data_IF_514518160212
#
_entry.id   IF_514518160212
#
_cell.length_a   1.000
_cell.length_b   1.000
_cell.length_c   1.000
_cell.angle_alpha   90.00
_cell.angle_beta   90.00
_cell.angle_gamma   90.00
#
_symmetry.space_group_name_H-M   'P 1'
#
loop_
_entity.id
_entity.type
_entity.pdbx_description
1 polymer ?
#
# COMPACT_ATOMS: atom_id res chain seq x y z
N UNK A 1 25.06 49.69 28.34
CA UNK A 1 25.30 48.34 27.82
C UNK A 1 23.85 47.56 28.18
N UNK A 2 22.76 47.73 27.44
CA UNK A 2 21.56 46.50 28.07
C UNK A 2 22.07 45.44 27.45
N UNK A 3 22.13 44.21 28.21
CA UNK A 3 22.71 42.77 27.78
C UNK A 3 20.94 42.23 27.53
N UNK A 4 20.38 42.33 26.22
CA UNK A 4 18.98 41.67 25.77
C UNK A 4 18.63 40.05 25.44
N UNK A 5 18.59 39.47 26.48
CA UNK A 5 18.58 38.08 26.35
C UNK A 5 17.55 37.65 24.95
N UNK A 6 17.52 37.64 24.35
CA UNK A 6 16.12 36.85 23.35
C UNK A 6 16.30 35.07 23.61
N UNK A 7 15.57 34.83 24.66
CA UNK A 7 15.24 33.97 24.74
C UNK A 7 14.26 33.33 23.66
N UNK A 8 14.78 32.38 22.90
CA UNK A 8 14.08 31.60 21.84
C UNK A 8 13.84 30.52 21.72
N UNK A 9 12.75 30.39 22.38
CA UNK A 9 11.80 29.74 22.45
C UNK A 9 11.63 29.17 21.32
N UNK A 10 12.39 27.97 21.14
CA UNK A 10 12.19 27.07 19.75
C UNK A 10 11.20 26.33 20.26
N UNK A 11 10.63 25.88 19.09
CA UNK A 11 8.62 25.43 19.25
C UNK A 11 9.31 24.04 19.09
N UNK A 12 9.08 23.15 20.05
CA UNK A 12 8.96 21.99 20.22
C UNK A 12 7.71 21.40 19.50
N UNK A 13 7.13 21.47 18.13
CA UNK A 13 6.15 21.05 17.57
C UNK A 13 6.18 19.70 17.37
N UNK A 14 5.72 18.91 18.48
CA UNK A 14 5.91 17.75 18.68
C UNK A 14 4.80 16.90 17.15
N UNK A 15 5.75 16.45 16.64
CA UNK A 15 4.86 15.66 14.97
C UNK A 15 4.36 14.75 16.08
N UNK A 16 2.78 15.32 16.54
CA UNK A 16 1.73 13.93 16.50
C UNK A 16 1.41 13.00 15.57
N UNK A 17 2.37 12.18 15.14
CA UNK A 17 1.89 11.14 14.59
C UNK A 17 0.30 10.74 14.55
N UNK A 18 -0.57 10.95 13.60
CA UNK A 18 -1.72 10.61 13.34
C UNK A 18 -1.72 8.53 14.06
N UNK A 19 -2.79 8.22 14.22
CA UNK A 19 -2.78 6.65 15.10
C UNK A 19 -2.76 5.95 13.81
N UNK A 20 -2.54 4.43 13.84
CA UNK A 20 -2.58 3.73 12.78
C UNK A 20 -3.77 3.38 12.15
N UNK A 21 -4.79 3.16 12.99
CA UNK A 21 -6.16 3.35 13.11
C UNK A 21 -7.04 4.40 11.78
N UNK A 22 -6.36 5.26 12.38
CA UNK A 22 -6.96 7.20 11.55
C UNK A 22 -6.05 6.84 10.12
N UNK A 23 -4.92 6.71 10.58
CA UNK A 23 -4.40 6.28 9.11
C UNK A 23 -5.33 5.48 8.02
N UNK A 24 -5.25 4.21 8.40
CA UNK A 24 -6.26 3.45 7.92
C UNK A 24 -7.35 3.72 7.39
N UNK A 25 -8.06 4.83 8.40
CA UNK A 25 -9.68 4.67 7.78
C UNK A 25 -9.45 5.90 6.84
N UNK A 26 -8.37 7.16 6.60
CA UNK A 26 -8.20 7.39 5.33
C UNK A 26 -7.38 6.80 4.22
N UNK A 27 -7.15 5.61 4.31
CA UNK A 27 -6.51 4.80 3.29
C UNK A 27 -7.58 4.21 2.92
N UNK A 28 -8.74 3.84 3.23
CA UNK A 28 -9.78 2.87 3.24
C UNK A 28 -11.07 3.98 1.87
N UNK A 29 -10.58 4.97 2.25
CA UNK A 29 -11.80 5.96 1.84
C UNK A 29 -11.03 6.34 0.47
N UNK A 30 -9.51 6.76 0.51
CA UNK A 30 -9.08 7.45 -0.57
C UNK A 30 -8.03 6.59 -1.31
N UNK A 31 -7.43 5.32 -1.23
CA UNK A 31 -6.55 5.28 -2.02
C UNK A 31 -6.88 3.42 -2.60
N UNK A 32 -6.00 3.17 -3.26
CA UNK A 32 -6.02 1.49 -3.45
C UNK A 32 -5.74 0.98 -2.42
N UNK A 33 -6.52 -0.72 -3.00
CA UNK A 33 -6.58 -1.90 -2.11
C UNK A 33 -5.06 -2.42 -1.94
N UNK A 34 -4.55 -1.88 -2.67
CA UNK A 34 -3.09 -2.37 -2.44
C UNK A 34 -2.23 -1.62 -1.47
N UNK A 35 -2.49 -0.33 -1.17
CA UNK A 35 -1.91 0.52 -0.78
C UNK A 35 -2.47 0.20 0.53
N UNK A 36 -3.81 -0.08 0.97
CA UNK A 36 -4.53 -0.18 2.25
C UNK A 36 -4.05 -1.41 2.87
N UNK A 37 -3.93 -2.57 2.02
CA UNK A 37 -3.62 -3.81 2.50
C UNK A 37 -1.88 -4.00 2.92
N UNK A 38 -1.25 -3.31 2.22
CA UNK A 38 0.25 -2.58 2.39
C UNK A 38 0.40 -1.76 3.83
N UNK A 39 -0.61 -1.02 3.66
CA UNK A 39 -0.11 -0.50 5.42
C UNK A 39 -0.81 -1.15 6.58
N UNK A 40 -1.74 -2.21 6.28
CA UNK A 40 -2.03 -3.31 6.96
C UNK A 40 -0.73 -3.97 7.76
N UNK A 41 -0.22 -5.05 6.89
CA UNK A 41 1.02 -5.69 7.21
C UNK A 41 2.04 -5.13 7.70
N UNK A 42 2.08 -3.85 6.97
CA UNK A 42 3.31 -3.11 7.90
C UNK A 42 3.14 -2.26 9.52
N UNK A 43 1.29 -2.46 9.55
CA UNK A 43 1.35 -2.20 11.15
C UNK A 43 0.42 -3.01 11.66
N UNK A 44 0.45 -4.19 11.56
CA UNK A 44 -0.18 -5.79 11.83
C UNK A 44 -0.33 -5.11 13.29
N UNK A 45 0.50 -5.04 13.92
CA UNK A 45 0.30 -4.94 15.89
C UNK A 45 0.01 -4.24 16.03
N UNK A 46 -0.24 -2.38 15.49
CA UNK A 46 -1.14 -1.57 15.85
C UNK A 46 -2.99 -1.63 15.34
N UNK A 47 -2.90 -2.39 14.56
CA UNK A 47 -4.25 -2.78 13.80
C UNK A 47 -5.27 -4.28 14.05
N UNK A 48 -4.91 -4.99 15.77
CA UNK A 48 -5.35 -6.08 15.61
C UNK A 48 -7.35 -6.08 16.14
N UNK A 49 -7.25 -4.75 15.85
CA UNK A 49 -8.43 -4.24 16.65
C UNK A 49 -9.23 -4.44 15.03
N UNK A 50 -8.60 -4.22 14.06
CA UNK A 50 -9.31 -3.53 12.19
C UNK A 50 -8.89 -4.85 11.66
N UNK A 51 -8.62 -6.32 12.01
CA UNK A 51 -8.45 -7.04 11.39
C UNK A 51 -9.42 -7.46 10.10
N UNK A 52 -10.59 -7.64 10.26
CA UNK A 52 -11.27 -7.54 9.61
C UNK A 52 -11.26 -6.64 7.76
N UNK A 53 -11.09 -5.25 8.16
CA UNK A 53 -11.18 -4.23 7.29
C UNK A 53 -9.35 -4.60 6.55
N UNK A 54 -8.34 -4.93 6.89
CA UNK A 54 -7.58 -5.71 6.89
C UNK A 54 -7.57 -6.99 5.55
N UNK A 55 -8.29 -7.80 5.87
CA UNK A 55 -8.37 -9.06 5.72
C UNK A 55 -9.56 -8.46 4.48
N UNK A 56 -10.57 -7.92 4.29
CA UNK A 56 -11.10 -7.34 3.42
C UNK A 56 -10.26 -6.82 2.46
N UNK A 57 -9.68 -5.57 2.71
CA UNK A 57 -8.85 -4.67 1.66
C UNK A 57 -7.70 -6.14 0.87
N UNK A 58 -6.76 -7.03 1.48
CA UNK A 58 -6.20 -7.88 1.21
C UNK A 58 -6.51 -8.58 0.41
N UNK A 59 -7.82 -9.04 0.37
CA UNK A 59 -8.52 -9.90 -0.65
C UNK A 59 -9.06 -9.04 -2.24
N UNK A 60 -9.42 -7.94 -1.53
CA UNK A 60 -9.72 -6.93 -2.83
C UNK A 60 -8.25 -6.78 -3.80
N UNK A 61 -7.65 -6.80 -3.38
CA UNK A 61 -5.90 -6.77 -3.65
C UNK A 61 -5.40 -7.67 -4.56
N UNK A 62 -5.68 -9.28 -3.78
CA UNK A 62 -5.38 -9.99 -4.81
C UNK A 62 -6.84 -10.32 -5.77
N UNK A 63 -8.15 -10.36 -5.50
CA UNK A 63 -8.91 -10.13 -6.72
C UNK A 63 -8.74 -9.66 -8.08
N UNK A 64 -7.86 -8.07 -7.57
CA UNK A 64 -7.55 -7.11 -8.54
C UNK A 64 -6.47 -7.82 -9.16
N UNK A 65 -5.37 -8.20 -8.77
CA UNK A 65 -4.19 -8.99 -9.31
C UNK A 65 -4.59 -10.43 -10.01
N UNK A 66 -5.71 -11.02 -9.61
CA UNK A 66 -5.84 -12.43 -10.57
C UNK A 66 -6.98 -11.76 -12.16
N UNK A 67 -7.75 -10.50 -11.97
CA UNK A 67 -8.49 -9.74 -12.75
C UNK A 67 -7.25 -9.65 -13.91
N UNK A 68 -6.36 -8.75 -13.39
CA UNK A 68 -5.43 -8.62 -14.29
C UNK A 68 -4.38 -9.49 -15.01
N UNK A 69 -4.51 -10.43 -14.30
CA UNK A 69 -3.87 -11.80 -14.87
C UNK A 69 -4.19 -12.74 -15.69
N UNK A 70 -6.01 -12.35 -15.54
CA UNK A 70 -6.79 -13.49 -16.59
C UNK A 70 -6.91 -12.44 -17.47
N UNK A 71 -6.96 -11.87 -17.65
CA UNK A 71 -6.82 -10.68 -18.94
C UNK A 71 -5.32 -11.19 -20.37
N UNK A 72 -4.56 -11.68 -19.68
CA UNK A 72 -3.65 -12.19 -20.04
C UNK A 72 -4.53 -13.40 -21.49
N UNK A 73 -5.34 -14.56 -20.49
CA UNK A 73 -5.66 -15.12 -21.13
C UNK A 73 -6.78 -14.57 -22.40
N UNK A 74 -7.66 -13.56 -22.07
CA UNK A 74 -8.53 -13.07 -23.49
C UNK A 74 -7.49 -12.51 -24.37
N UNK A 75 -6.56 -11.36 -24.41
CA UNK A 75 -5.46 -11.36 -24.93
C UNK A 75 -3.95 -12.28 -25.88
N UNK A 76 -4.43 -13.45 -24.91
CA UNK A 76 -3.17 -14.42 -25.73
C UNK A 76 -1.83 -14.56 -25.28
N UNK A 77 -1.00 -14.02 -26.36
CA UNK A 77 0.41 -13.85 -26.18
C UNK A 77 0.70 -12.23 -25.78
N UNK A 78 -0.29 -11.38 -25.94
CA UNK A 78 0.11 -9.71 -25.86
C UNK A 78 0.63 -9.57 -23.86
N UNK A 79 1.25 -9.06 -23.70
CA UNK A 79 1.30 -8.96 -22.26
C UNK A 79 0.55 -7.52 -21.77
N UNK A 80 -0.28 -7.57 -20.55
CA UNK A 80 -1.08 -6.52 -19.91
C UNK A 80 -0.72 -5.64 -19.57
N UNK A 81 -0.81 -4.30 -20.49
CA UNK A 81 -0.43 -2.86 -19.78
C UNK A 81 -1.17 -2.75 -18.76
N UNK A 82 -0.44 -2.00 -17.90
CA UNK A 82 -0.99 -1.31 -16.54
C UNK A 82 0.06 -0.24 -15.90
N UNK A 83 -0.38 1.04 -15.86
CA UNK A 83 -0.23 2.12 -15.39
C UNK A 83 0.56 2.08 -14.44
N UNK A 84 2.00 2.09 -14.87
CA UNK A 84 3.09 2.87 -13.81
C UNK A 84 2.94 2.74 -12.17
N UNK A 85 1.84 4.05 -11.89
CA UNK A 85 1.22 3.90 -10.42
C UNK A 85 1.27 2.67 -9.72
N UNK A 86 -0.16 2.32 -10.30
CA UNK A 86 -0.69 1.03 -9.86
C UNK A 86 0.51 -0.38 -10.14
N UNK A 87 1.02 -0.21 -10.93
CA UNK A 87 2.51 -1.40 -10.77
C UNK A 87 2.96 -1.33 -9.78
N UNK A 88 3.51 -0.28 -9.21
CA UNK A 88 4.49 -0.39 -8.68
C UNK A 88 3.73 -0.43 -7.44
N UNK A 89 2.20 -0.25 -7.19
CA UNK A 89 1.76 -0.39 -5.72
C UNK A 89 1.41 -1.62 -5.82
N UNK A 90 1.15 -2.46 -7.06
CA UNK A 90 0.94 -4.44 -6.44
C UNK A 90 2.40 -4.56 -6.35
N UNK A 91 3.57 -4.35 -6.96
CA UNK A 91 4.72 -4.52 -6.93
C UNK A 91 5.54 -4.89 -5.12
N UNK A 92 5.12 -3.54 -4.43
CA UNK A 92 5.22 -3.15 -3.56
C UNK A 92 4.51 -4.60 -2.54
N UNK A 93 3.04 -4.32 -2.80
CA UNK A 93 2.40 -5.40 -2.21
C UNK A 93 2.70 -6.61 -2.10
N UNK A 94 3.20 -6.99 -3.17
CA UNK A 94 3.25 -8.21 -3.56
C UNK A 94 4.79 -8.90 -2.63
N UNK A 95 6.05 -7.89 -2.51
CA UNK A 95 7.08 -8.01 -1.48
C UNK A 95 6.78 -8.32 -0.21
N UNK A 96 5.21 -7.28 0.38
CA UNK A 96 5.19 -7.24 1.46
C UNK A 96 4.35 -8.76 1.84
N UNK A 97 3.62 -8.92 0.83
CA UNK A 97 2.19 -10.31 1.32
C UNK A 97 3.51 -11.31 0.76
N UNK A 98 4.18 -11.71 1.74
CA UNK A 98 5.45 -13.18 1.38
C UNK A 98 4.12 -14.08 0.58
N UNK A 99 3.21 -14.60 1.02
CA UNK A 99 2.35 -15.20 0.40
C UNK A 99 1.92 -15.21 -1.07
N UNK A 100 1.71 -13.95 -1.05
CA UNK A 100 0.88 -13.61 -2.37
C UNK A 100 2.30 -13.07 -3.59
N UNK A 101 3.13 -12.75 -2.95
CA UNK A 101 4.79 -12.77 -3.73
C UNK A 101 5.02 -14.10 -4.28
N UNK A 102 5.21 -14.94 -3.84
CA UNK A 102 5.14 -16.27 -3.64
C UNK A 102 4.52 -16.81 -5.22
N UNK A 103 3.06 -16.41 -5.07
CA UNK A 103 2.54 -17.25 -5.82
C UNK A 103 2.01 -16.21 -7.29
N UNK A 104 2.76 -14.45 -7.31
CA UNK A 104 2.49 -13.48 -8.20
C UNK A 104 3.19 -13.24 -9.07
N UNK A 105 4.71 -13.26 -8.06
CA UNK A 105 5.80 -11.86 -8.38
C UNK A 105 5.99 -12.27 -9.67
N UNK A 106 6.23 -13.68 -10.35
CA UNK A 106 7.51 -14.26 -11.54
C UNK A 106 5.72 -14.60 -12.47
N UNK A 107 4.84 -14.73 -12.29
CA UNK A 107 3.92 -14.36 -13.40
C UNK A 107 3.32 -12.93 -13.79
N UNK A 108 4.03 -11.82 -12.55
CA UNK A 108 3.31 -10.59 -12.59
C UNK A 108 4.36 -9.73 -13.86
N UNK A 109 5.77 -10.36 -13.42
CA UNK A 109 6.67 -9.95 -14.42
C UNK A 109 6.76 -10.40 -15.42
N UNK A 110 6.39 -11.47 -15.48
CA UNK A 110 6.18 -12.44 -16.83
C UNK A 110 5.11 -11.81 -18.32
N UNK A 111 4.29 -10.98 -17.43
CA UNK A 111 3.09 -11.01 -18.18
C UNK A 111 2.58 -9.69 -17.99
N UNK A 112 3.32 -8.86 -17.40
CA UNK A 112 2.78 -7.17 -17.09
C UNK A 112 3.69 -6.23 -17.73
N UNK A 113 3.29 -5.28 -18.43
CA UNK A 113 4.34 -4.33 -18.80
C UNK A 113 3.92 -2.73 -18.05
N UNK A 114 4.75 -2.04 -17.60
CA UNK A 114 4.58 -0.65 -16.79
C UNK A 114 4.59 0.40 -17.61
N UNK A 115 3.58 1.29 -17.81
CA UNK A 115 3.91 2.29 -18.91
C UNK A 115 3.11 3.63 -18.27
#
# INVERSE_FOLDING_TARGET
MATFLVVSITTSLTQCKKSATRQLDELLESQSSFVSATFCEKNKNQLVDRKDDCDQVTKSAKEEIDSILNRKLDLGIAPVIVDKTKGKEIEEFLQIHTQMGIRYWEIWKANVILE
#
